data_IF_777624109841
#
_entry.id   IF_777624109841
#
_cell.length_a   1.000
_cell.length_b   1.000
_cell.length_c   1.000
_cell.angle_alpha   90.00
_cell.angle_beta   90.00
_cell.angle_gamma   90.00
#
_symmetry.space_group_name_H-M   'P 1'
#
loop_
_entity.id
_entity.type
_entity.pdbx_description
1 polymer ?
#
# COMPACT_ATOMS: atom_id res chain seq x y z
N UNK A 1 -7.73 -34.77 18.32
CA UNK A 1 -7.77 -33.64 18.65
C UNK A 1 -6.34 -32.54 19.27
N UNK A 2 -6.58 -31.84 18.52
CA UNK A 2 -5.15 -30.55 18.76
C UNK A 2 -4.81 -30.58 20.26
N UNK A 3 -3.66 -30.64 20.48
CA UNK A 3 -3.32 -31.20 22.02
C UNK A 3 -3.03 -30.05 22.84
N UNK A 4 -3.03 -28.68 22.29
CA UNK A 4 -2.62 -27.49 22.97
C UNK A 4 -3.75 -26.50 22.83
N UNK A 5 -4.18 -25.27 23.83
CA UNK A 5 -4.81 -24.41 23.98
C UNK A 5 -4.30 -23.86 22.90
N UNK A 6 -5.32 -22.25 22.50
CA UNK A 6 -4.74 -21.53 21.26
C UNK A 6 -3.80 -20.32 22.15
N UNK A 7 -4.10 -20.25 23.53
CA UNK A 7 -2.86 -19.56 24.24
C UNK A 7 -1.48 -20.21 23.93
N UNK A 8 -1.43 -21.41 24.34
CA UNK A 8 0.26 -22.03 24.30
C UNK A 8 0.47 -21.98 22.90
N UNK A 9 -0.57 -22.64 22.05
CA UNK A 9 0.35 -22.32 20.71
C UNK A 9 0.56 -20.50 20.01
N UNK A 10 0.38 -20.17 20.62
CA UNK A 10 0.71 -18.70 20.18
C UNK A 10 2.02 -18.57 21.60
N UNK A 11 1.92 -18.43 22.43
CA UNK A 11 3.14 -18.78 23.47
C UNK A 11 4.08 -19.35 22.37
N UNK A 12 3.77 -20.38 22.08
CA UNK A 12 5.32 -21.34 21.50
C UNK A 12 5.34 -20.54 20.40
N UNK A 13 4.53 -20.06 19.40
CA UNK A 13 4.68 -19.37 18.23
C UNK A 13 5.94 -17.99 18.32
N UNK A 14 5.35 -17.26 18.94
CA UNK A 14 5.99 -16.27 19.47
C UNK A 14 7.47 -16.36 19.82
N UNK A 15 7.60 -17.15 20.90
CA UNK A 15 9.02 -17.37 21.57
C UNK A 15 9.75 -17.86 20.28
N UNK A 16 8.79 -18.89 19.80
CA UNK A 16 10.49 -19.34 18.25
C UNK A 16 10.23 -18.28 17.77
N UNK A 17 9.43 -17.16 16.90
CA UNK A 17 10.06 -16.44 16.01
C UNK A 17 10.87 -15.38 16.91
N UNK A 18 10.15 -15.09 17.97
CA UNK A 18 11.34 -13.78 18.49
C UNK A 18 13.13 -14.33 18.14
N UNK A 19 12.97 -15.57 18.52
CA UNK A 19 14.43 -16.37 19.15
C UNK A 19 15.10 -16.53 17.01
N UNK A 20 14.18 -16.34 16.00
CA UNK A 20 14.43 -17.22 15.23
C UNK A 20 15.09 -15.73 14.17
N UNK A 21 15.54 -14.35 14.53
CA UNK A 21 15.65 -13.20 13.44
C UNK A 21 16.92 -13.46 12.51
N UNK A 22 18.00 -14.19 12.84
CA UNK A 22 18.94 -14.14 12.63
C UNK A 22 19.13 -15.50 11.49
N UNK A 23 18.59 -16.37 11.87
CA UNK A 23 17.92 -17.43 10.75
C UNK A 23 16.66 -16.62 9.59
N UNK A 24 16.35 -15.70 9.67
CA UNK A 24 15.68 -15.11 8.83
C UNK A 24 16.32 -14.25 8.17
N UNK A 25 17.34 -13.40 8.47
CA UNK A 25 18.18 -12.58 7.99
C UNK A 25 19.13 -13.24 6.97
N UNK A 26 19.56 -14.74 7.04
CA UNK A 26 20.44 -15.26 6.27
C UNK A 26 19.49 -15.94 5.46
N UNK A 27 18.07 -16.50 5.78
CA UNK A 27 17.38 -16.89 4.72
C UNK A 27 16.89 -15.76 3.78
N UNK A 28 16.50 -14.78 3.96
CA UNK A 28 16.40 -13.27 2.82
C UNK A 28 18.00 -13.52 2.34
N UNK A 29 19.05 -13.25 2.92
CA UNK A 29 19.83 -12.94 1.96
C UNK A 29 20.63 -13.80 1.26
N UNK A 30 19.98 -15.36 1.02
CA UNK A 30 20.04 -16.23 0.31
C UNK A 30 18.62 -16.27 -0.84
N UNK A 31 18.68 -15.51 -0.92
CA UNK A 31 17.05 -15.15 -2.15
C UNK A 31 18.07 -14.77 -2.99
N UNK A 32 17.87 -15.83 -4.22
CA UNK A 32 18.83 -15.62 -5.91
C UNK A 32 17.97 -14.81 -6.63
N UNK A 33 16.55 -14.90 -6.36
CA UNK A 33 15.68 -14.53 -7.38
C UNK A 33 14.37 -13.53 -6.80
N UNK A 34 14.02 -12.21 -7.81
CA UNK A 34 13.74 -11.16 -6.86
C UNK A 34 11.98 -11.69 -6.94
N UNK A 35 11.90 -11.55 -5.89
CA UNK A 35 9.90 -11.88 -5.25
C UNK A 35 9.01 -11.39 -5.72
N UNK A 36 9.19 -9.86 -5.91
CA UNK A 36 8.61 -9.22 -6.48
C UNK A 36 8.73 -9.17 -8.22
N UNK A 37 9.26 -9.22 -8.86
CA UNK A 37 9.27 -9.63 -10.31
C UNK A 37 8.29 -11.26 -10.51
N UNK A 38 9.10 -12.18 -10.00
CA UNK A 38 8.39 -13.32 -9.95
C UNK A 38 6.43 -12.97 -9.43
N UNK A 39 6.27 -12.26 -8.86
CA UNK A 39 4.75 -11.82 -8.32
C UNK A 39 4.36 -11.29 -9.58
N UNK A 40 5.03 -10.02 -10.27
CA UNK A 40 4.35 -9.18 -11.37
C UNK A 40 3.70 -10.14 -12.70
N UNK A 41 4.67 -11.36 -13.06
CA UNK A 41 4.80 -12.46 -14.04
C UNK A 41 3.72 -13.31 -13.44
N UNK A 42 2.80 -13.21 -12.63
CA UNK A 42 1.28 -13.57 -11.78
C UNK A 42 0.59 -13.09 -11.93
N UNK A 43 0.39 -11.97 -12.73
CA UNK A 43 -0.31 -10.68 -12.87
C UNK A 43 -2.25 -10.94 -12.71
N UNK A 44 -2.13 -12.10 -13.94
CA UNK A 44 -3.37 -12.63 -14.36
C UNK A 44 -3.79 -13.38 -13.37
N UNK A 45 -2.82 -14.55 -12.66
CA UNK A 45 -3.89 -15.50 -11.66
C UNK A 45 -3.80 -14.29 -10.24
N UNK A 46 -3.16 -13.26 -10.26
CA UNK A 46 -3.67 -12.55 -9.13
C UNK A 46 -5.11 -11.89 -9.52
N UNK A 47 -5.67 -11.22 -10.11
CA UNK A 47 -6.67 -10.99 -11.19
C UNK A 47 -7.41 -11.89 -11.23
N UNK A 48 -7.47 -13.12 -11.34
CA UNK A 48 -8.90 -14.03 -11.13
C UNK A 48 -9.12 -14.33 -10.11
N UNK A 49 -8.06 -14.83 -9.14
CA UNK A 49 -8.33 -15.28 -7.50
C UNK A 49 -9.17 -13.96 -7.13
N UNK A 50 -8.33 -12.53 -7.14
CA UNK A 50 -8.98 -11.79 -6.50
C UNK A 50 -10.71 -11.31 -6.81
N UNK A 51 -11.08 -11.62 -8.31
CA UNK A 51 -12.34 -11.38 -8.75
C UNK A 51 -13.22 -12.84 -8.29
N UNK A 52 -12.69 -13.81 -8.12
CA UNK A 52 -13.49 -14.74 -7.22
C UNK A 52 -13.64 -14.44 -5.83
N UNK A 53 -12.55 -14.11 -5.21
CA UNK A 53 -12.71 -13.63 -3.70
C UNK A 53 -13.54 -12.54 -3.33
N UNK A 54 -14.05 -11.04 -4.68
CA UNK A 54 -14.83 -10.30 -4.37
C UNK A 54 -15.93 -11.03 -4.51
N UNK A 55 -16.42 -11.85 -5.95
CA UNK A 55 -17.63 -12.25 -6.24
C UNK A 55 -18.03 -13.15 -5.30
N UNK A 56 -17.53 -14.01 -4.64
CA UNK A 56 -17.94 -15.07 -3.57
C UNK A 56 -17.94 -14.33 -2.14
N UNK A 57 -17.70 -13.10 -1.83
CA UNK A 57 -17.44 -12.79 -1.22
C UNK A 57 -16.89 -12.57 0.58
N UNK A 58 -15.76 -14.04 0.20
CA UNK A 58 -14.21 -13.74 0.83
C UNK A 58 -13.84 -12.59 1.13
N UNK A 59 -13.45 -11.59 0.39
CA UNK A 59 -13.03 -10.60 0.52
C UNK A 59 -13.58 -9.63 1.48
N UNK A 60 -14.75 -9.45 1.04
CA UNK A 60 -15.60 -8.38 2.18
C UNK A 60 -15.95 -9.21 3.72
N UNK A 61 -16.08 -10.48 3.78
CA UNK A 61 -15.69 -11.08 5.14
C UNK A 61 -14.88 -10.64 5.61
N UNK A 62 -13.48 -10.79 5.51
CA UNK A 62 -12.08 -10.47 5.48
C UNK A 62 -12.38 -9.33 6.28
N UNK A 63 -12.72 -8.27 5.48
CA UNK A 63 -12.56 -7.24 5.89
C UNK A 63 -13.24 -6.49 7.36
N UNK A 64 -14.86 -7.11 7.39
CA UNK A 64 -15.49 -6.86 8.31
C UNK A 64 -14.95 -7.78 9.35
N UNK A 65 -14.02 -8.48 9.35
CA UNK A 65 -13.77 -9.36 10.91
C UNK A 65 -12.88 -8.10 11.77
N UNK A 66 -12.42 -7.25 11.16
CA UNK A 66 -11.77 -6.33 11.82
C UNK A 66 -12.82 -5.26 11.99
N UNK A 67 -12.78 -4.92 13.68
CA UNK A 67 -14.21 -4.02 14.36
C UNK A 67 -13.44 -2.56 14.21
N UNK A 68 -14.11 -1.89 13.48
CA UNK A 68 -13.42 -0.16 13.80
C UNK A 68 -12.66 -0.06 15.42
N UNK A 69 -13.03 -0.84 16.67
CA UNK A 69 -12.55 0.16 17.69
C UNK A 69 -10.81 -1.11 17.64
N UNK A 70 -11.19 -2.18 17.09
CA UNK A 70 -9.78 -2.66 17.36
C UNK A 70 -8.71 -1.97 16.17
N UNK A 71 -9.28 -2.15 15.00
CA UNK A 71 -8.58 -0.79 14.52
C UNK A 71 -7.89 0.01 15.28
N UNK A 72 -8.78 1.26 15.01
CA UNK A 72 -8.44 2.83 15.90
C UNK A 72 -7.32 2.16 17.01
N UNK A 73 -7.60 1.05 17.93
CA UNK A 73 -6.56 0.51 18.89
C UNK A 73 -5.02 0.52 18.41
N UNK A 74 -4.94 -0.92 17.27
CA UNK A 74 -4.19 -0.89 16.54
C UNK A 74 -3.11 -0.19 15.64
N UNK A 75 -3.73 0.46 15.31
CA UNK A 75 -3.35 2.27 14.62
C UNK A 75 -2.39 2.94 15.14
N UNK A 76 -3.41 3.47 16.39
CA UNK A 76 -2.88 4.46 16.81
C UNK A 76 -1.45 4.16 18.07
N UNK A 77 -1.93 2.86 18.88
CA UNK A 77 -1.13 2.45 20.01
C UNK A 77 0.22 1.69 19.35
N UNK A 78 -0.24 0.97 18.24
CA UNK A 78 1.32 0.53 17.64
C UNK A 78 1.47 0.60 16.42
N UNK A 79 0.61 1.43 15.92
CA UNK A 79 0.66 1.49 14.34
C UNK A 79 2.08 2.93 14.13
N UNK A 80 1.26 4.10 14.89
CA UNK A 80 2.09 4.86 15.00
C UNK A 80 3.49 5.25 15.54
N UNK A 81 3.61 4.56 16.72
CA UNK A 81 5.27 4.35 16.85
C UNK A 81 5.89 3.47 16.02
N UNK A 82 5.27 2.92 14.78
CA UNK A 82 6.58 2.54 14.30
C UNK A 82 6.97 3.54 12.82
N UNK A 83 5.58 4.36 12.68
CA UNK A 83 5.63 5.32 11.20
C UNK A 83 7.52 6.18 11.12
N UNK A 84 7.99 6.79 12.40
CA UNK A 84 9.10 7.28 11.98
C UNK A 84 10.10 6.89 11.78
N UNK A 85 10.56 5.75 12.07
CA UNK A 85 11.03 4.83 11.36
C UNK A 85 11.26 4.27 10.34
N UNK A 86 9.92 4.36 9.93
CA UNK A 86 9.42 4.03 8.33
C UNK A 86 9.71 5.14 7.38
N UNK A 87 9.24 6.71 7.95
CA UNK A 87 9.19 7.63 7.34
C UNK A 87 10.47 8.09 6.73
N UNK A 88 12.05 7.86 7.77
CA UNK A 88 12.98 8.14 7.48
C UNK A 88 13.48 7.02 6.66
N UNK A 89 13.22 5.97 6.67
CA UNK A 89 13.68 4.97 6.02
C UNK A 89 12.96 4.71 4.25
N UNK A 90 11.93 5.18 4.44
CA UNK A 90 11.44 5.96 3.23
C UNK A 90 11.79 6.85 2.27
N UNK A 91 13.18 7.69 3.06
CA UNK A 91 13.02 9.17 2.30
C UNK A 91 13.40 9.27 1.00
N UNK A 92 14.05 8.59 0.75
CA UNK A 92 14.87 8.46 -0.88
C UNK A 92 13.90 7.94 -1.92
N UNK A 93 12.70 6.87 -1.52
CA UNK A 93 11.65 6.35 -2.38
C UNK A 93 10.71 7.62 -2.17
N UNK A 94 10.23 8.49 -1.72
CA UNK A 94 9.67 9.72 -1.89
C UNK A 94 9.80 10.58 -2.28
N UNK A 95 11.17 11.11 -2.27
CA UNK A 95 11.82 11.86 -3.07
C UNK A 95 11.73 11.37 -4.57
N UNK A 96 12.04 10.31 -4.82
CA UNK A 96 12.14 9.64 -6.34
C UNK A 96 10.53 9.74 -6.54
N UNK A 97 9.79 9.55 -6.05
CA UNK A 97 7.83 9.84 -6.30
C UNK A 97 7.82 11.52 -6.68
N UNK A 98 8.18 12.21 -5.91
CA UNK A 98 7.94 13.68 -5.74
C UNK A 98 9.00 14.16 -7.06
N UNK A 99 10.09 13.71 -7.43
CA UNK A 99 10.85 14.00 -8.52
C UNK A 99 9.83 13.95 -10.23
N UNK A 100 9.00 13.32 -10.27
CA UNK A 100 8.11 12.89 -10.82
C UNK A 100 6.73 13.46 -10.88
N UNK A 101 6.23 13.48 -9.48
CA UNK A 101 4.88 14.14 -8.92
C UNK A 101 4.50 15.40 -9.75
N UNK A 102 5.84 16.52 -8.93
CA UNK A 102 5.98 17.95 -8.63
C UNK A 102 5.79 18.37 -10.44
N UNK A 103 6.52 17.56 -10.95
CA UNK A 103 6.71 18.74 -12.55
C UNK A 103 5.41 18.09 -13.41
N UNK A 104 4.97 16.87 -12.92
CA UNK A 104 3.79 16.64 -13.19
C UNK A 104 2.45 17.74 -13.04
N UNK A 105 2.71 17.44 -12.12
CA UNK A 105 1.37 19.23 -11.10
C UNK A 105 1.46 20.41 -12.08
N UNK A 106 2.92 20.42 -11.99
CA UNK A 106 3.24 21.96 -12.63
C UNK A 106 2.76 21.69 -13.82
N UNK A 107 3.22 20.74 -14.98
CA UNK A 107 2.20 20.29 -15.70
C UNK A 107 0.80 21.21 -16.26
N UNK A 108 0.12 20.06 -15.34
CA UNK A 108 -1.08 20.52 -14.86
C UNK A 108 -1.75 21.82 -14.82
N UNK A 109 -0.98 22.17 -13.50
CA UNK A 109 -1.63 23.66 -13.62
C UNK A 109 -1.22 24.77 -14.27
N UNK A 110 -0.01 24.54 -15.16
CA UNK A 110 -0.14 25.38 -16.57
C UNK A 110 -1.01 25.77 -17.44
N UNK A 111 -1.48 24.36 -18.03
CA UNK A 111 -3.06 24.01 -18.23
C UNK A 111 -4.13 24.71 -17.89
N UNK A 112 -4.50 24.62 -16.78
CA UNK A 112 -5.28 25.53 -16.14
C UNK A 112 -5.34 26.88 -15.78
N UNK A 113 -3.81 27.39 -15.64
CA UNK A 113 -3.80 28.59 -15.94
C UNK A 113 -4.43 29.39 -16.74
N UNK A 114 -4.45 28.94 -18.27
CA UNK A 114 -4.72 29.09 -19.67
C UNK A 114 -5.68 29.38 -19.78
N UNK A 115 -6.40 28.69 -18.94
CA UNK A 115 -8.57 28.69 -18.98
C UNK A 115 -9.26 29.34 -18.48
N UNK A 116 -10.62 30.00 -18.74
CA UNK A 116 -11.03 30.74 -18.43
C UNK A 116 -11.92 30.45 -16.67
N UNK A 117 -12.19 31.28 -15.94
CA UNK A 117 -12.62 31.10 -14.40
C UNK A 117 -13.71 32.02 -14.02
N UNK A 118 -14.45 32.79 -14.93
CA UNK A 118 -15.37 33.72 -14.30
C UNK A 118 -16.79 32.87 -14.14
N UNK A 119 -17.08 31.92 -14.37
CA UNK A 119 -18.04 31.07 -14.70
C UNK A 119 -18.13 29.98 -13.73
N UNK A 120 -18.94 29.32 -13.14
CA UNK A 120 -18.97 28.46 -12.42
C UNK A 120 -18.73 26.57 -13.58
N UNK A 121 -19.27 26.89 -14.66
CA UNK A 121 -18.89 25.93 -15.55
C UNK A 121 -17.88 26.02 -16.09
N UNK A 122 -16.73 26.91 -16.05
CA UNK A 122 -15.49 27.52 -16.52
C UNK A 122 -14.43 26.45 -15.32
N UNK A 123 -14.81 27.07 -14.24
CA UNK A 123 -13.92 26.39 -12.76
C UNK A 123 -14.24 24.84 -12.49
N UNK A 124 -15.46 24.37 -12.95
CA UNK A 124 -15.83 22.97 -12.95
C UNK A 124 -15.30 22.49 -14.33
N UNK A 125 -14.82 22.87 -15.65
CA UNK A 125 -13.89 22.71 -16.55
C UNK A 125 -12.47 22.51 -15.99
N UNK A 126 -12.13 23.61 -15.47
CA UNK A 126 -10.56 23.55 -15.31
C UNK A 126 -10.37 22.39 -13.83
N UNK A 127 -10.97 22.10 -12.75
CA UNK A 127 -10.80 21.49 -11.81
C UNK A 127 -10.71 19.71 -12.84
N UNK A 128 -12.29 19.82 -13.43
CA UNK A 128 -12.17 17.92 -14.24
C UNK A 128 -10.68 18.16 -15.48
N UNK A 129 -10.31 19.21 -16.03
CA UNK A 129 -8.73 19.15 -16.96
C UNK A 129 -7.83 18.55 -15.47
N UNK A 130 -7.35 19.13 -14.51
CA UNK A 130 -6.68 19.18 -13.88
C UNK A 130 -6.66 17.65 -12.97
N UNK A 131 -8.34 17.27 -12.94
CA UNK A 131 -7.82 15.92 -12.59
C UNK A 131 -7.92 14.64 -13.43
N UNK A 132 -8.56 14.85 -14.33
CA UNK A 132 -8.01 13.98 -16.01
C UNK A 132 -6.55 14.32 -16.05
N UNK A 133 -5.70 15.13 -15.97
CA UNK A 133 -4.39 15.39 -16.00
C UNK A 133 -3.44 14.37 -15.14
N UNK A 134 -4.23 14.33 -13.94
CA UNK A 134 -3.19 13.83 -12.64
C UNK A 134 -3.42 12.10 -12.94
N UNK A 135 -4.25 12.01 -13.43
CA UNK A 135 -4.79 10.33 -13.88
C UNK A 135 -3.79 10.05 -15.04
N UNK A 136 -2.81 10.29 -15.59
CA UNK A 136 -2.02 10.42 -16.43
C UNK A 136 -0.34 10.03 -16.25
N UNK A 137 -0.16 10.51 -14.66
CA UNK A 137 1.41 10.27 -14.47
C UNK A 137 1.25 9.00 -14.48
N UNK A 138 2.15 8.41 -15.09
CA UNK A 138 3.38 7.17 -15.12
C UNK A 138 4.55 7.35 -14.36
N UNK A 139 4.68 6.86 -13.97
CA UNK A 139 6.20 6.78 -12.99
C UNK A 139 7.45 5.83 -13.43
N UNK A 140 8.43 6.82 -13.27
CA UNK A 140 9.74 6.32 -14.32
C UNK A 140 10.58 5.06 -13.42
N UNK A 141 9.88 4.77 -12.29
CA UNK A 141 10.64 3.61 -11.04
C UNK A 141 9.92 3.14 -10.29
#
# INVERSE_FOLDING_TARGET
MAKLSATEFQEKHARRLKGATEDMRRGIDRVTESPTAKAAAKQDKMLANLTTAVNNGKWAAGLKRVTLEDWKKKARDIGVNRVAAGIDAAKEKVVAFAEDLLPHIDRGLEKVKGMPDITLDDNINRMTTFIRHMSTLKRTS
#
